data_IF_826656335028
#
_entry.id   IF_826656335028
#
_cell.length_a   1.000
_cell.length_b   1.000
_cell.length_c   1.000
_cell.angle_alpha   90.00
_cell.angle_beta   90.00
_cell.angle_gamma   90.00
#
_symmetry.space_group_name_H-M   'P 1'
#
loop_
_entity.id
_entity.type
_entity.pdbx_description
1 polymer ?
#
# COMPACT_ATOMS: atom_id res chain seq x y z
N UNK A 1 -21.33 12.79 -2.31
CA UNK A 1 -21.34 11.79 -1.73
C UNK A 1 -20.67 10.60 -2.22
N UNK A 2 -20.73 10.39 -3.53
CA UNK A 2 -19.63 9.23 -4.74
C UNK A 2 -18.46 9.48 -3.38
N UNK A 3 -17.67 10.52 -4.23
CA UNK A 3 -16.01 10.92 -3.89
C UNK A 3 -16.02 10.72 -2.34
N UNK A 4 -16.52 10.66 -1.19
CA UNK A 4 -16.31 10.36 -0.17
C UNK A 4 -16.38 8.90 0.16
N UNK A 5 -17.04 8.29 -0.49
CA UNK A 5 -17.04 6.83 -0.49
C UNK A 5 -16.11 5.90 -1.05
N UNK A 6 -15.32 6.62 -1.94
CA UNK A 6 -14.19 6.27 -2.87
C UNK A 6 -13.30 6.14 -1.76
N UNK A 7 -12.99 6.79 -1.45
CA UNK A 7 -12.00 6.82 -0.26
C UNK A 7 -12.19 6.62 1.09
N UNK A 8 -13.34 6.46 1.42
CA UNK A 8 -13.32 4.92 2.42
C UNK A 8 -12.78 4.27 2.37
N UNK A 9 -13.45 3.75 0.66
CA UNK A 9 -13.27 2.11 0.27
C UNK A 9 -11.57 1.99 -0.26
N UNK A 10 -10.89 3.11 -0.36
CA UNK A 10 -9.41 2.80 -0.49
C UNK A 10 -8.51 2.66 0.67
N UNK A 11 -9.42 3.35 1.45
CA UNK A 11 -8.49 3.61 3.05
C UNK A 11 -8.20 2.32 3.35
N UNK A 12 -9.96 1.97 3.63
CA UNK A 12 -10.10 0.53 4.42
C UNK A 12 -9.38 -0.98 3.39
N UNK A 13 -9.02 -0.98 1.61
CA UNK A 13 -8.52 -2.09 1.03
C UNK A 13 -6.54 -1.53 1.76
N UNK A 14 -6.25 -0.32 1.72
CA UNK A 14 -5.24 -0.04 1.83
C UNK A 14 -4.69 -0.54 3.29
N UNK A 15 -5.76 -0.81 4.36
CA UNK A 15 -5.34 -1.00 5.85
C UNK A 15 -4.79 0.22 6.84
N UNK A 16 -5.65 1.56 6.09
CA UNK A 16 -5.02 2.48 7.27
C UNK A 16 -6.16 3.27 7.64
N UNK A 17 -7.53 2.33 7.97
CA UNK A 17 -8.58 2.98 8.65
C UNK A 17 -8.02 3.33 10.40
N UNK A 18 -7.14 2.47 10.64
CA UNK A 18 -6.78 2.72 12.11
C UNK A 18 -5.88 3.87 12.24
N UNK A 19 -5.57 4.47 11.15
CA UNK A 19 -5.20 6.15 10.94
C UNK A 19 -5.11 7.21 10.24
N UNK A 20 -6.43 7.05 9.40
CA UNK A 20 -7.13 7.74 8.77
C UNK A 20 -7.22 9.07 8.69
N UNK A 21 -7.08 9.76 10.33
CA UNK A 21 -7.52 11.09 10.51
C UNK A 21 -6.25 11.18 11.61
N UNK A 22 -5.12 10.58 11.29
CA UNK A 22 -3.63 10.89 11.93
C UNK A 22 -2.86 11.66 10.89
N UNK A 23 -2.34 12.65 11.22
CA UNK A 23 -1.25 13.76 10.66
C UNK A 23 -0.18 12.61 9.82
N UNK A 24 -0.03 13.17 8.58
CA UNK A 24 0.92 12.31 7.95
C UNK A 24 2.16 12.54 8.18
N UNK A 25 2.94 13.66 8.96
CA UNK A 25 3.73 14.12 9.55
C UNK A 25 4.66 14.74 8.76
N UNK A 26 5.70 15.54 9.24
CA UNK A 26 7.19 15.62 8.38
C UNK A 26 8.46 15.03 8.73
N UNK A 27 9.10 14.67 7.57
CA UNK A 27 10.13 13.80 8.20
C UNK A 27 11.77 14.74 8.73
N UNK A 28 11.57 13.64 10.04
CA UNK A 28 12.58 14.68 10.99
C UNK A 28 11.65 15.79 11.37
N UNK A 29 10.99 15.88 11.60
CA UNK A 29 10.10 16.97 11.97
C UNK A 29 8.86 17.11 13.33
N UNK A 30 7.85 16.51 12.69
CA UNK A 30 6.63 16.00 12.75
C UNK A 30 6.27 14.64 12.94
N UNK A 31 5.94 14.02 13.93
CA UNK A 31 5.97 12.47 13.97
C UNK A 31 4.36 12.28 13.11
N UNK A 32 3.93 11.47 12.59
CA UNK A 32 2.65 11.13 11.97
C UNK A 32 2.70 9.67 11.57
N UNK A 33 2.31 9.46 10.12
CA UNK A 33 1.99 7.70 9.96
C UNK A 33 3.83 7.04 9.91
N UNK A 34 3.62 5.96 10.64
CA UNK A 34 4.47 4.67 10.29
C UNK A 34 4.86 4.64 8.42
N UNK A 35 6.76 4.25 8.82
CA UNK A 35 7.12 4.20 6.77
C UNK A 35 6.17 3.23 6.10
N UNK A 36 5.65 2.04 6.55
CA UNK A 36 4.90 1.21 5.87
C UNK A 36 3.29 2.17 5.75
N UNK A 37 2.87 2.69 6.63
CA UNK A 37 1.55 3.72 6.47
C UNK A 37 1.58 4.76 5.18
N UNK A 38 2.80 5.22 5.00
CA UNK A 38 3.02 6.38 4.06
C UNK A 38 3.18 5.34 2.99
N UNK A 39 3.89 4.32 3.04
CA UNK A 39 4.18 4.08 1.71
C UNK A 39 2.65 3.42 1.22
N UNK A 40 1.68 2.42 1.97
CA UNK A 40 0.62 1.85 1.29
C UNK A 40 -0.65 3.74 1.30
N UNK A 41 -0.25 4.69 1.76
CA UNK A 41 -0.75 5.87 1.43
C UNK A 41 -0.64 6.47 -0.29
N UNK A 42 0.79 6.40 -0.55
CA UNK A 42 1.34 6.64 -1.92
C UNK A 42 0.40 6.03 -2.53
N UNK A 43 0.17 4.61 -2.30
CA UNK A 43 -0.82 3.57 -3.16
C UNK A 43 -1.99 4.12 -3.42
N UNK A 44 -2.77 4.46 -2.18
CA UNK A 44 -3.79 4.54 -1.79
C UNK A 44 -4.23 5.83 -3.06
N UNK A 45 -3.46 7.14 -2.75
CA UNK A 45 -3.34 8.05 -3.86
C UNK A 45 -3.59 7.85 -4.90
N UNK A 46 -2.75 6.23 -6.01
CA UNK A 46 -2.78 6.89 -7.20
C UNK A 46 -3.90 5.98 -7.70
N UNK A 47 -4.67 4.94 -6.33
CA UNK A 47 -5.84 3.78 -7.05
C UNK A 47 -7.33 4.63 -7.03
N UNK A 48 -7.01 5.65 -6.38
CA UNK A 48 -8.10 6.39 -6.15
C UNK A 48 -9.05 6.54 -7.88
N UNK A 49 -8.34 6.61 -8.34
CA UNK A 49 -8.32 6.78 -10.11
C UNK A 49 -8.82 5.45 -10.68
N UNK A 50 -8.85 4.32 -9.76
CA UNK A 50 -9.38 2.92 -10.32
C UNK A 50 -8.68 2.67 -11.52
N UNK A 51 -6.83 2.94 -11.75
CA UNK A 51 -6.53 2.39 -12.83
C UNK A 51 -6.81 0.54 -13.28
N UNK A 52 -6.65 -0.02 -14.42
CA UNK A 52 -6.59 -1.09 -14.63
C UNK A 52 -5.64 -1.92 -14.44
N UNK A 53 -4.49 -1.35 -14.51
CA UNK A 53 -2.81 -1.97 -14.05
C UNK A 53 -2.51 -0.56 -13.50
N UNK A 54 -2.03 -1.48 -12.07
CA UNK A 54 -0.71 -0.36 -11.23
C UNK A 54 0.64 -1.16 -11.67
N UNK A 55 1.71 0.05 -11.70
CA UNK A 55 2.80 -0.81 -12.23
C UNK A 55 4.05 -0.15 -10.58
N UNK A 56 4.56 -0.48 -9.88
CA UNK A 56 5.07 -0.64 -8.30
C UNK A 56 6.50 -1.05 -8.69
N UNK A 57 7.62 -0.11 -8.64
CA UNK A 57 8.98 -0.25 -8.98
C UNK A 57 9.70 -0.51 -7.10
N UNK A 58 9.98 -1.19 -6.90
CA UNK A 58 10.50 -1.80 -5.45
C UNK A 58 9.75 -1.15 -4.48
N UNK A 59 8.67 -1.76 -4.12
CA UNK A 59 7.48 -1.23 -3.91
C UNK A 59 7.89 -1.70 -1.63
N UNK A 60 8.95 -2.14 -1.30
CA UNK A 60 9.01 -2.65 -0.07
C UNK A 60 10.77 -2.11 -0.15
N UNK A 61 11.15 -1.24 -0.57
CA UNK A 61 12.24 -0.33 -0.14
C UNK A 61 12.25 0.67 0.91
N UNK A 62 13.33 -0.14 1.48
CA UNK A 62 13.50 0.87 3.10
C UNK A 62 12.67 0.41 4.06
N UNK A 63 11.46 -0.49 3.96
CA UNK A 63 10.86 -1.59 5.23
C UNK A 63 11.57 -2.24 5.79
N UNK A 64 11.26 -2.97 6.89
CA UNK A 64 11.30 -4.25 7.25
C UNK A 64 10.39 -5.24 6.32
N UNK A 65 10.87 -6.56 6.81
CA UNK A 65 10.20 -7.53 6.44
C UNK A 65 8.57 -7.61 6.70
N UNK A 66 8.34 -7.07 7.97
CA UNK A 66 6.82 -7.05 8.54
C UNK A 66 6.10 -6.06 7.86
N UNK A 67 6.69 -5.06 7.99
CA UNK A 67 5.94 -4.01 6.87
C UNK A 67 6.08 -4.41 5.59
N UNK A 68 7.21 -4.56 4.83
CA UNK A 68 7.33 -5.31 3.85
C UNK A 68 5.70 -6.23 3.25
N UNK A 69 5.83 -7.10 4.66
CA UNK A 69 4.46 -8.56 4.40
C UNK A 69 3.28 -7.04 3.83
N UNK A 70 3.06 -6.42 4.81
CA UNK A 70 2.06 -5.71 5.09
C UNK A 70 1.18 -4.99 3.16
N UNK A 71 2.35 -4.39 3.22
CA UNK A 71 2.64 -3.57 1.60
C UNK A 71 1.99 -4.57 0.71
N UNK A 72 2.88 -5.67 0.64
CA UNK A 72 2.89 -6.66 -0.46
C UNK A 72 1.22 -7.19 -0.62
N UNK A 73 0.78 -7.86 0.88
CA UNK A 73 -0.14 -7.96 0.95
C UNK A 73 -1.67 -7.15 0.46
N UNK A 74 -1.33 -5.69 1.10
CA UNK A 74 -2.45 -4.64 0.17
C UNK A 74 -2.58 -4.38 -1.43
N UNK A 75 -1.01 -5.00 -2.00
CA UNK A 75 -1.06 -4.99 -3.36
C UNK A 75 -1.54 -6.32 -3.85
N UNK A 76 -1.30 -7.64 -3.19
CA UNK A 76 -2.38 -8.29 -3.48
C UNK A 76 -3.76 -8.80 -3.73
N UNK A 77 -4.04 -8.14 -2.63
CA UNK A 77 -6.06 -7.94 -2.38
C UNK A 77 -6.42 -6.76 -3.44
N UNK A 78 -5.63 -5.79 -4.24
CA UNK A 78 -5.93 -5.10 -4.99
C UNK A 78 -6.34 -5.76 -6.68
N UNK A 79 -4.83 -6.72 -6.72
CA UNK A 79 -4.77 -7.70 -7.03
C UNK A 79 -6.17 -9.02 -8.13
N UNK A 80 -6.29 -9.50 -6.72
CA UNK A 80 -7.30 -10.45 -6.17
C UNK A 80 -8.84 -9.39 -6.67
N UNK A 81 -8.82 -8.12 -6.30
CA UNK A 81 -9.74 -7.16 -6.79
C UNK A 81 -10.47 -7.04 -8.14
N UNK A 82 -9.27 -7.40 -8.98
CA UNK A 82 -9.30 -7.67 -10.87
C UNK A 82 -8.79 -6.94 -11.18
N UNK A 83 -7.50 -5.35 -10.13
CA UNK A 83 -6.80 -4.93 -10.62
C UNK A 83 -5.24 -5.47 -10.86
N UNK A 84 -4.69 -5.07 -12.55
CA UNK A 84 -3.45 -6.10 -13.00
C UNK A 84 -2.62 -5.61 -11.98
N UNK A 85 -1.91 -5.78 -11.27
CA UNK A 85 -0.61 -5.39 -10.31
C UNK A 85 0.50 -5.75 -11.16
N UNK A 86 1.92 -4.75 -11.70
CA UNK A 86 3.20 -5.14 -11.73
C UNK A 86 3.66 -4.73 -10.94
N UNK A 87 5.15 -5.53 -10.38
CA UNK A 87 6.02 -5.14 -9.63
C UNK A 87 7.28 -5.70 -9.66
N UNK A 88 8.42 -4.77 -9.25
CA UNK A 88 10.07 -5.07 -9.08
C UNK A 88 9.93 -5.09 -7.60
N UNK A 89 10.95 -6.45 -6.72
CA UNK A 89 11.34 -6.58 -5.78
C UNK A 89 12.75 -6.85 -5.82
N UNK A 90 13.86 -5.82 -5.26
CA UNK A 90 15.11 -6.39 -4.78
C UNK A 90 14.97 -7.64 -3.56
N UNK A 91 15.13 -8.53 -4.27
CA UNK A 91 15.70 -9.55 -2.96
C UNK A 91 14.47 -9.87 -1.63
N UNK A 92 13.46 -10.09 -1.83
CA UNK A 92 12.09 -10.76 -1.24
C UNK A 92 12.41 -11.66 -0.32
N UNK A 93 11.92 -11.25 1.02
CA UNK A 93 12.36 -12.21 2.30
C UNK A 93 11.00 -13.59 1.41
N UNK A 94 11.42 -14.64 2.38
CA UNK A 94 10.74 -15.64 1.77
C UNK A 94 8.74 -15.58 2.37
N UNK A 95 8.82 -14.76 2.83
CA UNK A 95 7.69 -14.37 3.87
C UNK A 95 6.67 -13.68 2.71
N UNK A 96 7.56 -12.56 1.56
CA UNK A 96 7.05 -11.53 1.11
C UNK A 96 6.98 -12.13 -0.45
N UNK A 97 7.92 -13.42 -0.66
CA UNK A 97 7.92 -14.61 -1.86
C UNK A 97 6.79 -15.38 -1.93
N UNK A 98 6.02 -15.80 -1.01
CA UNK A 98 5.29 -16.94 -0.50
C UNK A 98 3.54 -15.73 -0.86
N UNK A 99 3.99 -14.81 -0.96
CA UNK A 99 2.43 -14.15 -1.70
C UNK A 99 2.09 -13.98 -2.92
N UNK A 100 3.01 -13.86 -3.74
CA UNK A 100 3.09 -14.53 -5.24
C UNK A 100 3.02 -15.62 -5.84
N UNK A 101 2.35 -16.71 -4.66
CA UNK A 101 1.54 -18.30 -5.02
C UNK A 101 1.10 -18.08 -6.34
N UNK A 102 1.23 -18.98 -7.32
CA UNK A 102 0.27 -19.38 -8.30
C UNK A 102 -0.82 -18.78 -8.77
#
# INVERSE_FOLDING_TARGET
MEQNHRVEEVIRKMGLSGCADTLIGIPNSVKGLSCGEMKRLAFASEILTCPQILFCDEPTSGLDAFMAGHVVAALRALADGGMTVVITIHQPSSQVYSLFSE
#
